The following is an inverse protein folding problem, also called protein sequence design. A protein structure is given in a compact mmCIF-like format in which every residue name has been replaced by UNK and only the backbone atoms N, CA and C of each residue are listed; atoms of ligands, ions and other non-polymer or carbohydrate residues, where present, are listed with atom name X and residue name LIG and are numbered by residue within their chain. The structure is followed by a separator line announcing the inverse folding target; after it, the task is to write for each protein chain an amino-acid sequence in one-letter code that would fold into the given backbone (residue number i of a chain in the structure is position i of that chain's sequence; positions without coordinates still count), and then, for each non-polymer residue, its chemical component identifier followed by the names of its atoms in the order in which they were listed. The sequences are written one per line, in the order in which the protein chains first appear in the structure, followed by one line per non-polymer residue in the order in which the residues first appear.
data_IF_305585136104
#
_entry.id   IF_305585136104
#
_cell.length_a   1.000
_cell.length_b   1.000
_cell.length_c   1.000
_cell.angle_alpha   90.00
_cell.angle_beta   90.00
_cell.angle_gamma   90.00
#
_symmetry.space_group_name_H-M   'P 1'
#
loop_
_entity.id
_entity.type
_entity.pdbx_description
1 polymer ?
#
# COMPACT_ATOMS: atom_id res chain seq x y z
N UNK A 1 8.39 17.62 -3.67
CA UNK A 1 6.61 17.99 -3.53
C UNK A 1 6.73 16.37 -2.65
N UNK A 2 5.84 16.65 -1.43
CA UNK A 2 6.22 16.33 0.08
C UNK A 2 5.80 15.04 -0.30
N UNK A 3 6.57 13.82 0.65
CA UNK A 3 6.19 12.63 0.94
C UNK A 3 4.54 12.11 1.10
N UNK A 4 4.25 11.66 0.34
CA UNK A 4 2.18 11.49 0.64
C UNK A 4 2.69 10.04 1.75
N UNK A 5 2.55 10.21 2.81
CA UNK A 5 2.75 9.53 4.33
C UNK A 5 1.75 8.36 4.34
N UNK A 6 2.10 6.93 3.73
CA UNK A 6 1.34 5.99 3.35
C UNK A 6 0.82 5.77 5.02
N UNK A 7 -0.55 5.44 5.84
CA UNK A 7 -1.37 5.19 7.23
C UNK A 7 -2.18 3.83 6.98
N UNK A 8 -1.40 3.41 8.34
CA UNK A 8 -2.16 1.95 8.50
C UNK A 8 -3.97 2.76 9.06
N UNK A 9 -4.49 1.68 7.62
CA UNK A 9 -6.02 1.70 8.30
C UNK A 9 -6.27 1.23 9.51
N UNK A 10 -6.05 0.47 10.31
CA UNK A 10 -5.98 -0.26 11.18
C UNK A 10 -5.45 0.62 12.80
N UNK A 11 -4.66 1.01 12.69
CA UNK A 11 -3.71 1.57 13.92
C UNK A 11 -3.32 2.94 13.47
N UNK A 12 -3.38 3.17 12.52
CA UNK A 12 -3.45 4.98 12.23
C UNK A 12 -1.67 5.38 11.82
N UNK A 13 -0.59 3.93 12.25
CA UNK A 13 1.36 4.37 12.10
C UNK A 13 1.29 4.66 10.96
N UNK A 14 2.23 5.37 10.31
CA UNK A 14 3.00 5.36 9.29
C UNK A 14 3.79 4.95 8.69
N UNK A 15 3.40 3.88 7.34
CA UNK A 15 3.89 3.14 6.89
C UNK A 15 5.49 3.48 5.89
N UNK A 16 6.22 2.76 6.61
CA UNK A 16 8.33 3.19 6.34
C UNK A 16 7.93 2.39 5.29
N UNK A 17 7.28 1.65 4.42
CA UNK A 17 7.70 0.88 3.16
C UNK A 17 6.82 0.56 2.24
N UNK A 18 6.72 0.87 1.29
CA UNK A 18 5.62 0.77 0.46
C UNK A 18 5.44 -1.09 0.26
N UNK A 19 4.43 -1.25 0.05
CA UNK A 19 4.06 -2.61 -0.24
C UNK A 19 4.38 -3.30 -1.43
N UNK A 20 5.33 -4.17 -1.63
CA UNK A 20 5.36 -4.91 -2.76
C UNK A 20 4.17 -6.01 -3.51
N UNK A 21 4.47 -6.16 -4.69
CA UNK A 21 3.63 -7.05 -5.76
C UNK A 21 4.62 -7.31 -7.25
N UNK A 22 4.97 -8.44 -7.11
CA UNK A 22 5.74 -9.22 -8.59
C UNK A 22 7.24 -8.79 -8.36
N UNK A 23 7.50 -8.47 -7.06
CA UNK A 23 9.27 -8.29 -6.70
C UNK A 23 9.76 -6.48 -6.98
N UNK A 24 8.14 -5.72 -6.95
CA UNK A 24 8.25 -4.65 -7.22
C UNK A 24 7.65 -3.54 -6.47
N UNK A 25 8.32 -2.63 -6.15
CA UNK A 25 6.94 -1.75 -5.09
C UNK A 25 5.76 -1.20 -5.68
N UNK A 26 4.61 -1.43 -5.27
CA UNK A 26 3.68 -0.84 -6.05
C UNK A 26 3.66 0.33 -6.08
N UNK A 27 3.03 0.94 -6.94
CA UNK A 27 3.02 2.21 -7.57
C UNK A 27 1.52 3.30 -6.91
N UNK A 28 1.64 4.25 -6.19
CA UNK A 28 0.51 5.40 -6.15
C UNK A 28 -0.19 5.66 -7.36
N UNK A 29 -1.35 5.30 -7.68
CA UNK A 29 -2.48 5.86 -8.51
C UNK A 29 -2.94 6.91 -7.95
N UNK A 30 -2.93 8.16 -8.14
CA UNK A 30 -3.85 9.23 -7.61
C UNK A 30 -5.04 9.52 -8.33
N UNK A 31 -5.37 8.60 -9.43
CA UNK A 31 -6.48 9.20 -10.14
C UNK A 31 -7.89 8.04 -9.80
N UNK A 32 -7.30 6.91 -9.26
CA UNK A 32 -7.93 5.54 -8.47
C UNK A 32 -7.63 6.07 -6.73
N UNK A 33 -6.53 6.61 -6.46
CA UNK A 33 -6.19 6.32 -5.23
C UNK A 33 -6.38 5.36 -4.44
N UNK A 34 -5.30 4.34 -4.96
CA UNK A 34 -4.93 3.28 -4.69
C UNK A 34 -3.31 3.03 -5.03
N UNK A 35 -2.90 1.57 -4.48
CA UNK A 35 -1.50 1.58 -5.16
C UNK A 35 -1.84 0.56 -6.11
N UNK A 36 -0.82 0.30 -6.85
CA UNK A 36 -1.28 -0.91 -8.10
C UNK A 36 0.46 -1.66 -8.43
N UNK A 37 0.26 -2.96 -8.85
CA UNK A 37 1.38 -2.82 -9.39
C UNK A 37 2.07 -2.49 -10.51
N UNK A 38 3.53 -2.64 -10.98
CA UNK A 38 3.58 -1.75 -11.87
C UNK A 38 3.89 -2.49 -13.56
N UNK A 39 3.00 -3.92 -13.23
CA UNK A 39 2.39 -4.15 -14.94
C UNK A 39 0.35 -4.16 -14.66
N UNK A 40 0.61 -3.31 -14.01
CA UNK A 40 -1.13 -2.46 -13.95
C UNK A 40 -2.12 -3.17 -12.71
N UNK A 41 -3.16 -2.71 -12.53
CA UNK A 41 -3.74 -3.42 -11.67
C UNK A 41 -5.06 -4.41 -11.74
N UNK A 42 -4.62 -4.43 -12.82
CA UNK A 42 -5.10 -6.36 -13.21
C UNK A 42 -4.31 -6.92 -12.83
N UNK A 43 -2.70 -7.06 -12.89
CA UNK A 43 -1.72 -7.69 -12.13
C UNK A 43 -2.04 -7.61 -10.45
N UNK A 44 -2.23 -6.54 -9.86
CA UNK A 44 -2.29 -6.16 -8.03
C UNK A 44 -2.44 -5.08 -8.00
N UNK A 45 -3.89 -4.58 -7.37
CA UNK A 45 -3.82 -3.68 -6.81
C UNK A 45 -4.30 -3.65 -5.12
N UNK A 46 -4.16 -2.68 -4.37
CA UNK A 46 -4.24 -2.43 -2.94
C UNK A 46 -5.34 -1.26 -2.90
N UNK A 47 -6.43 -1.05 -2.14
CA UNK A 47 -6.60 0.23 -1.93
C UNK A 47 -6.17 0.76 -0.72
N UNK A 48 -5.84 2.25 -0.49
CA UNK A 48 -5.57 2.73 1.31
C UNK A 48 -5.99 2.32 2.21
N UNK A 49 -7.48 2.88 2.18
CA UNK A 49 -8.24 1.81 3.02
C UNK A 49 -8.07 0.32 3.63
N UNK A 50 -7.32 -0.42 3.07
CA UNK A 50 -7.10 -1.78 3.43
C UNK A 50 -5.72 -1.87 3.52
N UNK A 51 -5.13 -0.82 3.67
CA UNK A 51 -3.50 -0.94 3.95
C UNK A 51 -3.15 -1.13 5.40
N UNK A 52 -2.36 -1.68 5.28
CA UNK A 52 -1.77 -2.63 7.45
C UNK A 52 -0.52 -2.43 7.20
N UNK A 53 -0.23 -1.96 8.30
CA UNK A 53 1.39 -1.99 8.77
C UNK A 53 1.73 -3.32 8.98
N UNK A 54 3.28 -3.54 8.70
CA UNK A 54 3.58 -4.90 8.92
C UNK A 54 3.30 -5.63 10.33
N UNK A 55 3.09 -5.37 11.43
CA UNK A 55 2.22 -5.44 12.67
C UNK A 55 1.11 -5.62 12.78
N UNK A 56 -0.19 -5.26 12.27
CA UNK A 56 -0.85 -5.40 12.05
C UNK A 56 -1.71 -6.17 10.52
N UNK A 57 -1.11 -6.61 10.00
CA UNK A 57 -0.90 -7.74 8.82
C UNK A 57 -0.49 -9.32 9.63
N UNK A 58 0.34 -9.29 10.20
CA UNK A 58 0.80 -10.52 10.94
C UNK A 58 -0.40 -10.78 12.16
N UNK A 59 -0.91 -9.43 12.79
CA UNK A 59 -1.74 -9.87 14.25
C UNK A 59 -3.20 -10.19 13.60
N UNK A 60 -3.42 -10.46 11.86
CA UNK A 60 -4.31 -11.22 10.91
C UNK A 60 -4.15 -12.27 10.46
N UNK A 61 -2.75 -12.89 10.99
CA UNK A 61 -2.67 -14.45 9.77
C UNK A 61 -3.07 -15.46 11.17
#
# INVERSE_FOLDING_TARGET
MTENELHCSNCGKTIESIPQHCGHDMIYNEQSNQLECYMGPACGYMKLDQLLCGQCRKDKC
#
